data_IF_037440381198
#
_entry.id   IF_037440381198
#
_cell.length_a   1.000
_cell.length_b   1.000
_cell.length_c   1.000
_cell.angle_alpha   90.00
_cell.angle_beta   90.00
_cell.angle_gamma   90.00
#
_symmetry.space_group_name_H-M   'P 1'
#
loop_
_entity.id
_entity.type
_entity.pdbx_description
1 polymer ?
#
# COMPACT_ATOMS: atom_id res chain seq x y z
N UNK A 1 -15.90 -12.14 -2.14
CA UNK A 1 -14.55 -12.79 -2.20
C UNK A 1 -13.27 -12.51 -2.90
N UNK A 2 -12.13 -11.32 -2.95
CA UNK A 2 -11.00 -11.95 -3.53
C UNK A 2 -11.07 -12.99 -4.15
N UNK A 3 -11.29 -13.23 -5.76
CA UNK A 3 -11.01 -14.90 -6.57
C UNK A 3 -9.48 -14.92 -6.04
N UNK A 4 -9.53 -16.26 -6.31
CA UNK A 4 -8.19 -17.20 -5.98
C UNK A 4 -7.28 -16.28 -6.99
N UNK A 5 -7.56 -16.02 -8.17
CA UNK A 5 -6.33 -15.15 -9.26
C UNK A 5 -6.29 -14.19 -8.47
N UNK A 6 -6.69 -13.14 -8.02
CA UNK A 6 -6.58 -12.25 -7.90
C UNK A 6 -5.74 -12.09 -6.10
N UNK A 7 -5.83 -12.76 -5.91
CA UNK A 7 -4.93 -13.08 -4.06
C UNK A 7 -3.48 -13.42 -4.78
N UNK A 8 -3.33 -14.55 -5.80
CA UNK A 8 -2.08 -14.97 -6.25
C UNK A 8 -1.50 -13.44 -7.32
N UNK A 9 -2.25 -13.20 -7.69
CA UNK A 9 -1.79 -11.83 -8.38
C UNK A 9 -1.24 -10.46 -7.24
N UNK A 10 -1.29 -10.71 -6.13
CA UNK A 10 -0.88 -10.10 -4.98
C UNK A 10 0.46 -10.94 -5.08
N UNK A 11 0.48 -12.01 -4.42
CA UNK A 11 1.86 -12.63 -4.13
C UNK A 11 2.78 -11.82 -5.07
N UNK A 12 2.48 -12.08 -6.82
CA UNK A 12 3.12 -11.82 -7.53
C UNK A 12 3.70 -10.41 -7.86
N UNK A 13 3.24 -9.85 -7.23
CA UNK A 13 4.12 -8.24 -7.01
C UNK A 13 4.81 -7.64 -5.71
N UNK A 14 4.89 -8.84 -4.98
CA UNK A 14 6.64 -8.91 -4.25
C UNK A 14 7.98 -9.05 -4.94
N UNK A 15 8.46 -7.54 -5.05
CA UNK A 15 9.66 -7.09 -5.87
C UNK A 15 10.68 -8.23 -4.79
N UNK A 16 12.21 -7.97 -5.69
CA UNK A 16 13.27 -8.62 -5.03
C UNK A 16 13.78 -8.29 -3.58
N UNK A 17 13.64 -7.18 -2.82
CA UNK A 17 14.01 -6.48 -1.75
C UNK A 17 12.64 -7.29 -0.72
N UNK A 18 11.58 -7.69 -1.19
CA UNK A 18 10.73 -8.09 -0.27
C UNK A 18 10.93 -9.39 -0.21
N UNK A 19 11.43 -10.50 -1.19
CA UNK A 19 11.68 -11.43 -1.53
C UNK A 19 13.32 -11.50 -0.40
N UNK A 20 14.27 -10.54 -0.44
CA UNK A 20 15.59 -10.89 0.22
C UNK A 20 14.83 -10.85 2.06
N UNK A 21 13.86 -9.45 2.03
CA UNK A 21 13.94 -9.74 3.68
C UNK A 21 12.85 -10.90 3.80
N UNK A 22 11.89 -11.57 3.16
CA UNK A 22 11.50 -12.19 3.60
C UNK A 22 12.39 -13.91 4.07
N UNK A 23 13.61 -13.85 3.01
CA UNK A 23 14.38 -14.62 3.37
C UNK A 23 15.29 -14.66 4.82
N UNK A 24 15.26 -13.40 4.96
CA UNK A 24 16.02 -13.06 6.44
C UNK A 24 14.93 -13.54 7.67
N UNK A 25 13.82 -12.78 7.45
CA UNK A 25 12.57 -13.38 8.58
C UNK A 25 12.70 -14.82 8.54
N UNK A 26 12.52 -16.00 7.42
CA UNK A 26 12.72 -17.66 7.72
C UNK A 26 13.87 -17.85 8.28
N UNK A 27 14.98 -17.27 7.69
CA UNK A 27 16.06 -17.50 8.52
C UNK A 27 15.94 -17.12 10.26
N UNK A 28 15.97 -16.01 10.54
CA UNK A 28 15.57 -15.49 12.26
C UNK A 28 14.31 -16.57 12.80
N UNK A 29 13.22 -16.52 12.19
CA UNK A 29 12.55 -17.53 12.50
C UNK A 29 12.58 -18.83 12.85
N UNK A 30 13.40 -19.37 11.77
CA UNK A 30 14.00 -20.78 12.00
C UNK A 30 15.17 -21.55 13.10
N UNK A 31 15.67 -19.87 13.50
CA UNK A 31 17.04 -20.33 14.74
C UNK A 31 16.46 -19.74 15.85
N UNK A 32 14.79 -19.30 16.00
CA UNK A 32 14.40 -18.75 16.94
C UNK A 32 12.95 -20.08 17.63
N UNK A 33 13.41 -20.76 18.45
CA UNK A 33 12.45 -21.86 18.70
C UNK A 33 11.14 -21.30 19.29
N UNK A 34 11.40 -20.04 20.40
CA UNK A 34 9.85 -19.61 20.72
C UNK A 34 10.02 -18.03 20.23
N UNK A 35 9.82 -17.70 19.07
CA UNK A 35 10.08 -16.39 19.18
C UNK A 35 8.92 -14.88 19.72
N UNK A 36 8.48 -15.32 21.15
CA UNK A 36 7.10 -14.67 21.56
C UNK A 36 7.73 -15.27 23.44
N UNK A 37 7.02 -14.35 24.27
CA UNK A 37 6.85 -14.54 25.68
C UNK A 37 5.18 -14.08 25.79
N UNK A 38 5.16 -15.10 27.10
CA UNK A 38 3.92 -14.81 27.25
C UNK A 38 3.54 -13.79 28.98
N UNK A 39 3.03 -12.49 28.93
CA UNK A 39 3.50 -11.77 29.94
C UNK A 39 2.18 -11.30 30.81
N UNK A 40 2.15 -11.14 32.13
CA UNK A 40 0.46 -11.27 32.87
C UNK A 40 -0.01 -12.63 33.44
N UNK A 41 -1.29 -12.46 33.73
CA UNK A 41 -1.65 -13.73 34.15
C UNK A 41 -1.36 -13.70 35.76
N UNK A 42 -0.34 -12.62 36.35
CA UNK A 42 -0.73 -12.75 37.59
C UNK A 42 -1.54 -11.71 38.22
N UNK A 43 -1.31 -12.26 39.53
CA UNK A 43 -2.48 -12.07 40.59
C UNK A 43 -2.04 -10.62 41.12
N UNK A 44 -3.08 -9.65 41.34
CA UNK A 44 -2.90 -8.46 41.83
C UNK A 44 -2.60 -8.43 43.46
N UNK A 45 -2.13 -7.51 44.25
CA UNK A 45 -2.12 -7.76 45.63
C UNK A 45 -3.51 -7.13 46.49
N UNK A 46 -4.98 -7.11 45.10
CA UNK A 46 -5.91 -6.52 45.46
C UNK A 46 -6.94 -7.93 44.76
N UNK A 47 -6.25 -9.07 44.67
CA UNK A 47 -6.58 -10.37 44.19
C UNK A 47 -7.48 -10.20 42.95
N UNK A 48 -7.32 -9.06 42.00
CA UNK A 48 -7.83 -9.08 40.65
C UNK A 48 -7.19 -10.03 39.74
N UNK A 49 -6.81 -10.64 38.54
CA UNK A 49 -6.33 -11.38 37.76
C UNK A 49 -5.88 -10.86 36.59
N UNK A 50 -4.77 -9.89 36.35
CA UNK A 50 -4.35 -9.64 34.69
C UNK A 50 -4.43 -10.49 33.66
N UNK A 51 -5.53 -10.36 32.43
CA UNK A 51 -5.53 -11.23 31.44
C UNK A 51 -3.78 -11.37 30.90
N UNK A 52 -3.23 -12.73 30.61
CA UNK A 52 -2.05 -12.80 29.90
C UNK A 52 -2.11 -12.51 28.90
N UNK A 53 -1.48 -11.47 28.32
CA UNK A 53 -0.93 -11.38 26.76
C UNK A 53 0.47 -11.72 26.25
N UNK A 54 0.24 -11.64 24.90
CA UNK A 54 2.11 -12.23 24.34
C UNK A 54 2.64 -11.32 23.68
N UNK A 55 3.82 -10.98 23.72
CA UNK A 55 4.88 -10.08 23.67
C UNK A 55 5.71 -10.87 22.55
N UNK A 56 5.44 -10.28 21.09
CA UNK A 56 6.53 -11.27 19.98
C UNK A 56 7.63 -10.71 20.15
N UNK A 57 8.58 -11.34 19.52
CA UNK A 57 9.84 -10.79 19.09
C UNK A 57 9.92 -10.38 17.51
N UNK A 58 11.30 -9.25 18.00
CA UNK A 58 10.85 -8.41 16.78
C UNK A 58 11.07 -9.13 15.23
N UNK A 59 11.59 -10.78 15.49
CA UNK A 59 11.77 -11.31 13.92
C UNK A 59 9.89 -11.75 13.69
N UNK A 60 9.16 -12.20 14.56
CA UNK A 60 8.05 -12.52 14.45
C UNK A 60 6.98 -10.85 14.58
N UNK A 61 7.35 -10.30 14.93
CA UNK A 61 6.71 -8.77 14.64
C UNK A 61 7.11 -8.73 13.24
N UNK A 62 8.68 -8.37 12.87
CA UNK A 62 8.93 -7.87 11.46
C UNK A 62 8.21 -8.81 10.45
N UNK A 63 7.48 -10.36 10.69
CA UNK A 63 7.03 -10.71 9.78
C UNK A 63 5.73 -10.87 9.42
N UNK A 64 5.25 -9.94 10.57
CA UNK A 64 3.64 -9.38 10.44
C UNK A 64 3.95 -8.04 9.72
N UNK A 65 4.42 -7.23 10.18
CA UNK A 65 4.80 -6.23 9.23
C UNK A 65 4.76 -6.28 7.60
N UNK A 66 5.82 -7.32 7.21
CA UNK A 66 6.29 -8.10 6.29
C UNK A 66 4.89 -8.03 5.28
N UNK A 67 4.35 -9.55 5.91
CA UNK A 67 2.80 -9.78 5.30
C UNK A 67 1.99 -8.53 5.22
N UNK A 68 1.64 -7.42 6.03
CA UNK A 68 0.73 -6.50 5.72
C UNK A 68 1.61 -5.63 4.77
N UNK A 69 2.57 -5.35 4.73
CA UNK A 69 3.35 -4.39 3.96
C UNK A 69 3.23 -5.07 2.11
N UNK A 70 3.24 -5.85 2.15
CA UNK A 70 2.96 -6.92 0.70
C UNK A 70 1.62 -6.96 0.53
N UNK A 71 0.76 -6.51 1.32
CA UNK A 71 -0.67 -6.73 0.94
C UNK A 71 -1.07 -8.01 1.24
N UNK A 72 -0.57 -9.03 1.68
CA UNK A 72 -0.90 -10.30 2.00
C UNK A 72 -1.83 -10.64 3.30
N UNK A 73 -1.89 -9.89 4.11
CA UNK A 73 -3.31 -9.30 4.78
C UNK A 73 -4.61 -9.06 4.21
N UNK A 74 -5.67 -9.53 3.54
CA UNK A 74 -6.63 -9.35 2.74
C UNK A 74 -6.99 -9.03 3.74
N UNK A 75 -8.84 -8.30 2.92
CA UNK A 75 -10.33 -8.51 3.46
C UNK A 75 -10.69 -9.60 2.93
N UNK A 76 -11.12 -11.09 3.99
CA UNK A 76 -12.10 -11.54 3.67
C UNK A 76 -13.02 -11.85 4.62
N UNK A 77 -14.03 -10.74 2.95
CA UNK A 77 -14.83 -10.36 3.13
C UNK A 77 -16.42 -11.54 3.57
N UNK A 78 -15.95 -12.75 3.17
CA UNK A 78 -16.57 -14.05 4.22
C UNK A 78 -15.37 -14.99 4.46
N UNK A 79 -15.22 -14.57 6.07
CA UNK A 79 -14.38 -15.28 6.73
C UNK A 79 -15.09 -16.98 7.06
N UNK A 80 -16.27 -16.71 7.22
CA UNK A 80 -17.26 -17.90 7.80
C UNK A 80 -17.22 -19.22 6.33
N UNK A 81 -16.80 -18.83 5.46
CA UNK A 81 -17.44 -20.09 4.41
C UNK A 81 -15.77 -20.86 3.91
N UNK A 82 -14.60 -19.46 4.00
CA UNK A 82 -13.43 -20.38 3.81
C UNK A 82 -13.22 -20.62 5.18
N UNK A 83 -12.99 -20.64 6.29
CA UNK A 83 -12.49 -20.81 8.00
C UNK A 83 -12.99 -22.25 8.04
N UNK A 84 -12.13 -23.17 8.61
CA UNK A 84 -12.78 -24.50 8.75
C UNK A 84 -11.51 -24.53 9.84
N UNK A 85 -12.40 -24.99 10.97
CA UNK A 85 -11.13 -25.15 12.04
C UNK A 85 -9.37 -26.31 11.98
N UNK A 86 -9.75 -27.46 10.74
CA UNK A 86 -8.83 -28.70 10.47
C UNK A 86 -9.01 -28.54 8.90
N UNK A 87 -8.59 -27.10 7.96
CA UNK A 87 -8.38 -27.05 6.82
C UNK A 87 -6.88 -27.33 6.31
N UNK A 88 -5.96 -27.08 7.30
CA UNK A 88 -4.68 -26.97 7.44
C UNK A 88 -4.14 -27.25 8.81
N UNK A 89 -3.92 -28.39 9.57
CA UNK A 89 -3.95 -28.75 10.96
C UNK A 89 -2.84 -28.98 11.31
N UNK A 90 -1.66 -28.59 10.06
CA UNK A 90 -0.25 -28.60 10.60
C UNK A 90 0.60 -27.95 9.54
N UNK A 91 2.00 -28.01 9.82
CA UNK A 91 2.99 -27.33 8.93
C UNK A 91 3.01 -28.25 7.43
N UNK A 92 3.05 -28.84 7.40
CA UNK A 92 3.11 -30.32 6.15
C UNK A 92 1.91 -29.63 5.02
N UNK A 93 0.95 -29.57 5.95
CA UNK A 93 -0.47 -29.16 5.14
C UNK A 93 -0.49 -27.73 4.16
N UNK A 94 0.21 -26.91 4.67
CA UNK A 94 0.22 -25.55 4.22
C UNK A 94 1.51 -25.74 3.23
N UNK A 95 2.92 -26.77 3.53
CA UNK A 95 3.24 -26.40 2.45
C UNK A 95 2.92 -27.24 1.17
N UNK A 96 1.67 -27.51 0.79
CA UNK A 96 1.37 -28.22 -0.32
C UNK A 96 -0.16 -27.22 -0.39
N UNK A 97 -0.34 -26.43 0.16
CA UNK A 97 -1.50 -25.04 0.48
C UNK A 97 -1.43 -24.48 -1.34
N UNK A 98 -2.58 -24.47 -1.61
CA UNK A 98 -2.76 -23.12 -3.04
C UNK A 98 -2.00 -21.64 -2.16
N UNK A 99 -1.41 -20.73 -3.40
CA UNK A 99 -1.32 -19.71 -2.51
C UNK A 99 -2.06 -18.53 -2.19
N UNK A 100 -3.63 -18.85 -2.87
CA UNK A 100 -4.40 -17.92 -2.54
C UNK A 100 -5.27 -18.68 -0.94
N UNK A 101 -5.08 -20.08 -1.01
CA UNK A 101 -5.47 -20.27 0.52
C UNK A 101 -3.87 -19.94 1.80
N UNK A 102 -2.87 -19.83 1.16
CA UNK A 102 -2.05 -19.46 2.09
C UNK A 102 -1.71 -18.47 2.47
N UNK A 103 -2.18 -17.28 1.75
CA UNK A 103 -2.37 -16.11 1.94
C UNK A 103 -3.63 -15.91 2.60
N UNK A 104 -5.12 -16.57 2.73
CA UNK A 104 -6.11 -16.41 3.56
C UNK A 104 -6.09 -17.35 5.27
N UNK A 105 -5.12 -18.18 5.11
CA UNK A 105 -4.41 -18.78 6.29
C UNK A 105 -3.65 -17.42 7.19
N UNK A 106 -2.53 -16.99 6.38
CA UNK A 106 -1.94 -15.49 6.89
C UNK A 106 -2.95 -14.84 7.17
N UNK A 107 -3.99 -13.92 6.28
CA UNK A 107 -4.54 -13.27 6.85
C UNK A 107 -5.38 -13.78 8.34
N UNK A 108 -5.98 -14.86 8.42
CA UNK A 108 -6.75 -15.36 8.97
C UNK A 108 -6.42 -15.75 10.68
N UNK A 109 -4.98 -15.77 10.76
CA UNK A 109 -4.21 -16.30 11.91
C UNK A 109 -3.78 -14.47 12.36
N UNK A 110 -3.59 -13.93 11.07
CA UNK A 110 -3.02 -12.41 11.58
C UNK A 110 -4.46 -11.06 12.17
N UNK A 111 -5.57 -11.66 11.95
CA UNK A 111 -6.54 -11.08 12.56
C UNK A 111 -7.18 -11.62 13.14
N UNK A 112 -6.92 -12.52 13.55
CA UNK A 112 -7.31 -13.62 14.69
C UNK A 112 -6.71 -13.32 15.80
N UNK A 113 -5.38 -12.53 15.89
CA UNK A 113 -5.18 -12.50 17.56
C UNK A 113 -5.78 -11.11 17.72
N UNK A 114 -6.20 -10.43 17.13
CA UNK A 114 -7.01 -8.94 17.26
C UNK A 114 -8.61 -9.48 18.19
N UNK A 115 -8.31 -11.34 17.97
CA UNK A 115 -9.81 -11.30 18.74
C UNK A 115 -9.49 -12.28 19.82
N UNK A 116 -8.26 -13.20 19.70
CA UNK A 116 -7.96 -14.15 20.30
C UNK A 116 -6.49 -13.88 20.96
N UNK A 117 -6.02 -13.79 21.98
CA UNK A 117 -4.40 -13.42 22.19
C UNK A 117 -3.93 -15.27 22.14
N UNK A 118 -2.64 -14.79 21.82
CA UNK A 118 -2.14 -15.69 21.43
C UNK A 118 -2.37 -16.90 20.11
N UNK A 119 -2.44 -16.32 19.59
CA UNK A 119 -3.80 -16.91 17.89
C UNK A 119 -2.00 -17.02 17.00
N UNK A 120 -1.76 -15.91 16.58
CA UNK A 120 -0.10 -16.03 16.69
C UNK A 120 1.11 -16.76 17.36
N UNK A 121 1.17 -16.68 18.11
CA UNK A 121 1.74 -17.61 19.29
C UNK A 121 1.38 -19.16 18.79
N UNK A 122 0.67 -19.63 18.89
CA UNK A 122 -0.14 -20.86 18.40
C UNK A 122 0.33 -21.23 17.08
N UNK A 123 0.46 -20.23 16.06
CA UNK A 123 0.84 -20.60 14.55
C UNK A 123 2.35 -20.32 14.73
N UNK A 124 3.05 -20.11 15.69
CA UNK A 124 4.53 -19.76 15.50
C UNK A 124 4.83 -21.58 16.52
N UNK A 125 4.62 -21.94 17.29
CA UNK A 125 4.39 -23.27 18.28
C UNK A 125 4.25 -24.53 17.28
N UNK A 126 3.71 -24.43 16.45
CA UNK A 126 3.26 -25.51 15.44
C UNK A 126 4.06 -25.55 13.96
N UNK A 127 4.49 -24.56 14.25
CA UNK A 127 5.52 -23.95 12.79
C UNK A 127 4.22 -23.76 11.70
N UNK A 128 3.18 -23.40 11.53
CA UNK A 128 2.21 -22.76 10.83
C UNK A 128 2.51 -21.42 9.86
N UNK A 129 2.76 -20.70 11.15
CA UNK A 129 3.16 -19.53 10.65
C UNK A 129 4.52 -19.65 10.17
N UNK A 130 5.46 -20.43 10.04
CA UNK A 130 6.99 -20.58 9.24
C UNK A 130 6.39 -21.04 7.98
N UNK A 131 5.41 -21.94 8.13
CA UNK A 131 5.34 -22.83 6.49
C UNK A 131 4.33 -21.85 5.69
N UNK A 132 3.53 -20.93 6.28
CA UNK A 132 2.95 -19.63 5.22
C UNK A 132 4.63 -19.31 4.75
N UNK A 133 4.88 -18.55 5.35
CA UNK A 133 6.63 -17.89 5.03
C UNK A 133 7.19 -18.63 3.70
N UNK A 134 7.38 -20.21 3.86
CA UNK A 134 7.93 -20.84 3.13
C UNK A 134 7.61 -20.89 2.04
N UNK A 135 5.88 -20.83 1.97
CA UNK A 135 4.90 -21.09 1.20
C UNK A 135 4.95 -20.36 0.27
N UNK A 136 5.09 -18.90 0.42
CA UNK A 136 5.25 -17.74 -0.30
C UNK A 136 6.42 -17.87 -1.04
N UNK A 137 7.50 -17.75 -0.50
CA UNK A 137 9.17 -17.75 -0.82
C UNK A 137 9.14 -18.85 -2.16
N UNK A 138 8.31 -19.98 -2.31
CA UNK A 138 8.58 -20.80 -2.81
C UNK A 138 8.04 -20.70 -4.34
N UNK A 139 7.26 -19.11 -4.69
CA UNK A 139 7.05 -18.81 -5.94
C UNK A 139 8.09 -18.03 -6.00
N UNK A 140 9.36 -17.81 -5.47
CA UNK A 140 10.53 -17.04 -6.10
C UNK A 140 10.58 -18.02 -7.36
N UNK A 141 11.44 -19.07 -6.74
CA UNK A 141 12.06 -19.93 -7.50
C UNK A 141 11.31 -20.32 -8.92
N UNK A 142 10.01 -20.36 -9.20
CA UNK A 142 9.50 -20.67 -10.53
C UNK A 142 9.40 -19.79 -11.51
N UNK A 143 9.90 -18.44 -10.58
CA UNK A 143 10.42 -17.43 -11.79
C UNK A 143 12.14 -17.21 -12.63
N UNK A 144 12.62 -18.02 -11.45
CA UNK A 144 14.07 -18.63 -12.40
C UNK A 144 14.01 -19.53 -14.04
N UNK A 145 13.06 -20.25 -13.83
CA UNK A 145 12.87 -20.04 -15.16
C UNK A 145 12.04 -19.72 -16.34
N UNK A 146 11.74 -18.58 -16.14
CA UNK A 146 10.80 -17.93 -17.04
C UNK A 146 10.87 -16.05 -17.12
N UNK A 147 12.06 -16.10 -17.65
CA UNK A 147 12.93 -14.75 -18.22
C UNK A 147 11.82 -14.17 -18.69
N UNK A 148 10.59 -12.66 -17.70
CA UNK A 148 10.38 -11.77 -18.12
C UNK A 148 11.40 -10.46 -17.38
N UNK A 149 11.94 -9.91 -18.71
CA UNK A 149 13.06 -8.84 -18.21
C UNK A 149 12.36 -8.14 -16.73
N UNK A 150 12.95 -8.90 -15.64
CA UNK A 150 13.17 -7.91 -14.10
C UNK A 150 14.40 -7.11 -14.35
N UNK A 151 14.65 -6.20 -15.31
CA UNK A 151 15.13 -5.03 -14.45
C UNK A 151 14.57 -4.23 -13.61
N UNK A 152 14.57 -4.47 -11.96
CA UNK A 152 14.52 -3.66 -10.92
C UNK A 152 14.49 -2.16 -12.19
N UNK A 153 12.92 -1.59 -12.35
CA UNK A 153 13.11 -0.37 -12.94
C UNK A 153 14.21 0.60 -11.63
N UNK A 154 15.24 1.04 -12.24
CA UNK A 154 16.24 2.21 -11.32
C UNK A 154 15.34 3.26 -11.81
N UNK A 155 14.37 4.08 -10.41
CA UNK A 155 14.28 5.08 -10.65
C UNK A 155 14.80 6.27 -9.90
N UNK A 156 14.85 7.33 -10.51
CA UNK A 156 15.38 8.75 -10.27
C UNK A 156 13.96 9.29 -9.49
N UNK A 157 14.20 9.19 -8.30
CA UNK A 157 12.81 9.89 -7.59
C UNK A 157 13.78 11.27 -7.28
N UNK A 158 12.77 12.18 -7.60
CA UNK A 158 13.07 13.74 -6.94
C UNK A 158 11.86 14.65 -6.75
N UNK A 159 12.18 15.29 -5.80
CA UNK A 159 10.99 16.35 -5.35
C UNK A 159 11.46 17.34 -4.50
N UNK A 160 10.45 18.48 -4.46
CA UNK A 160 10.92 20.07 -4.36
C UNK A 160 9.82 20.13 -2.44
N UNK A 161 10.41 20.19 -1.66
CA UNK A 161 9.78 20.94 -0.22
C UNK A 161 9.93 22.16 -0.07
N UNK A 162 9.52 22.80 0.72
CA UNK A 162 9.44 24.10 1.50
C UNK A 162 10.84 24.01 2.16
N UNK A 163 11.07 25.15 2.65
CA UNK A 163 12.38 24.88 4.17
C UNK A 163 11.96 24.32 5.06
N UNK A 164 10.82 24.38 5.41
CA UNK A 164 10.20 24.23 6.93
C UNK A 164 9.65 22.92 6.85
N UNK A 165 9.65 22.28 5.43
CA UNK A 165 9.79 20.75 5.15
C UNK A 165 7.89 20.53 5.03
N UNK A 166 7.12 21.35 5.12
CA UNK A 166 5.31 21.35 5.75
C UNK A 166 4.79 21.15 4.34
N UNK A 167 5.22 21.70 3.50
CA UNK A 167 5.15 21.66 1.96
C UNK A 167 5.57 20.46 0.92
N UNK A 168 4.83 19.99 0.26
CA UNK A 168 5.72 19.23 -1.19
C UNK A 168 5.19 20.01 -2.41
N UNK A 169 5.72 20.74 -3.16
CA UNK A 169 5.51 21.33 -4.37
C UNK A 169 4.70 20.24 -5.72
N UNK A 170 6.05 19.24 -5.63
CA UNK A 170 5.79 18.14 -6.36
C UNK A 170 6.98 16.85 -6.11
N UNK A 171 6.46 15.77 -6.77
CA UNK A 171 7.03 14.49 -6.99
C UNK A 171 7.59 13.93 -7.97
N UNK A 172 8.60 13.74 -8.72
CA UNK A 172 9.12 13.03 -9.98
C UNK A 172 9.42 11.27 -9.54
N UNK A 173 8.86 10.58 -9.72
CA UNK A 173 9.68 9.38 -10.20
C UNK A 173 10.12 8.74 -12.01
N UNK A 174 11.37 9.06 -12.21
CA UNK A 174 12.05 9.03 -13.89
C UNK A 174 12.63 7.33 -13.78
N UNK A 175 12.31 6.85 -14.76
CA UNK A 175 13.05 5.26 -15.31
C UNK A 175 13.53 5.86 -16.46
N UNK A 176 13.50 7.23 -17.59
CA UNK A 176 14.13 7.27 -19.32
C UNK A 176 13.98 8.71 -19.33
N UNK A 177 14.73 9.28 -20.20
CA UNK A 177 14.61 10.91 -20.71
C UNK A 177 13.29 10.27 -21.50
N UNK A 178 13.01 12.19 -21.46
CA UNK A 178 11.36 11.98 -22.19
C UNK A 178 10.65 12.63 -20.76
N UNK A 179 8.89 12.48 -22.09
CA UNK A 179 7.77 13.06 -21.56
C UNK A 179 7.17 13.02 -20.13
N UNK A 180 6.30 13.43 -18.95
CA UNK A 180 6.28 12.43 -18.07
C UNK A 180 4.96 12.57 -18.07
N UNK A 181 3.96 11.76 -17.25
CA UNK A 181 2.66 12.27 -16.85
C UNK A 181 2.48 12.70 -15.75
N UNK A 182 1.35 14.07 -15.60
CA UNK A 182 1.09 14.76 -14.93
C UNK A 182 -0.15 13.78 -13.90
N UNK A 183 0.40 13.48 -12.71
CA UNK A 183 -0.49 13.42 -12.18
C UNK A 183 -1.19 14.16 -10.70
N UNK A 184 -2.38 14.26 -10.77
CA UNK A 184 -2.91 15.91 -9.47
C UNK A 184 -3.71 14.97 -8.62
N UNK A 185 -2.92 14.82 -7.17
CA UNK A 185 -3.39 14.12 -6.43
C UNK A 185 -4.13 15.04 -5.46
N UNK A 186 -4.53 14.87 -4.01
CA UNK A 186 -5.44 15.32 -3.41
C UNK A 186 -4.28 16.10 -2.23
N UNK A 187 -2.95 15.60 -1.37
CA UNK A 187 -2.59 16.21 -1.22
C UNK A 187 -1.24 15.01 -1.17
N UNK A 188 0.34 15.47 -0.18
CA UNK A 188 1.24 14.59 -0.02
C UNK A 188 1.07 13.87 1.46
N UNK A 189 1.77 12.79 1.55
CA UNK A 189 2.07 12.20 2.79
C UNK A 189 3.08 12.93 3.51
N UNK A 190 3.27 12.78 5.06
CA UNK A 190 4.37 12.99 5.59
C UNK A 190 5.44 11.80 5.63
N UNK A 191 4.80 11.10 4.82
CA UNK A 191 5.73 9.23 5.08
C UNK A 191 6.29 8.98 3.61
N UNK A 192 6.31 9.89 2.64
CA UNK A 192 7.00 9.69 1.40
C UNK A 192 8.47 9.48 1.50
N UNK A 193 9.08 10.09 2.36
CA UNK A 193 10.48 9.40 2.21
C UNK A 193 10.64 8.12 2.69
N UNK A 194 9.74 7.65 3.08
CA UNK A 194 9.91 6.06 4.66
C UNK A 194 9.87 5.15 3.70
N UNK A 195 10.48 5.13 2.64
CA UNK A 195 10.78 2.89 1.77
C UNK A 195 9.40 2.55 1.62
N UNK A 196 7.92 3.17 2.35
CA UNK A 196 7.00 2.60 2.28
C UNK A 196 6.47 1.48 0.84
N UNK A 197 5.86 1.02 0.77
CA UNK A 197 5.16 0.68 -0.60
C UNK A 197 4.23 1.58 -1.28
N UNK A 198 4.26 2.27 -2.09
CA UNK A 198 3.62 3.24 -2.77
C UNK A 198 2.47 2.41 -4.27
N UNK A 199 1.55 1.42 -3.97
CA UNK A 199 0.33 0.78 -4.34
C UNK A 199 -0.02 2.13 -5.27
N UNK A 200 -0.32 3.02 -5.09
CA UNK A 200 -1.01 3.80 -5.88
C UNK A 200 -0.03 4.51 -7.29
N UNK A 201 1.34 4.81 -6.47
CA UNK A 201 2.10 5.29 -7.46
C UNK A 201 2.62 4.21 -8.52
N UNK A 202 2.78 2.92 -8.03
CA UNK A 202 2.76 2.13 -8.76
C UNK A 202 2.14 1.39 -10.02
N UNK A 203 0.39 1.71 -9.55
CA UNK A 203 -0.44 1.65 -10.78
C UNK A 203 -0.20 2.77 -12.05
N UNK A 204 0.28 4.40 -11.68
CA UNK A 204 0.20 5.06 -12.09
C UNK A 204 0.92 5.46 -13.06
N UNK A 205 2.63 4.89 -12.46
CA UNK A 205 3.82 4.24 -13.19
C UNK A 205 3.63 3.69 -14.67
N UNK A 206 2.45 2.51 -14.02
CA UNK A 206 2.53 1.31 -15.03
C UNK A 206 1.32 1.93 -16.22
N UNK A 207 0.94 2.70 -16.14
CA UNK A 207 0.12 3.36 -17.01
C UNK A 207 0.84 4.41 -17.74
N UNK A 208 1.34 4.91 -17.18
CA UNK A 208 2.42 6.26 -18.09
C UNK A 208 3.68 5.16 -18.84
N UNK A 209 3.76 3.97 -18.40
CA UNK A 209 4.19 3.06 -19.14
C UNK A 209 3.89 2.61 -20.41
N UNK A 210 2.44 2.56 -20.44
CA UNK A 210 1.69 1.65 -20.99
C UNK A 210 1.63 3.00 -22.71
N UNK A 211 1.28 4.18 -21.78
CA UNK A 211 1.28 5.49 -23.07
C UNK A 211 2.56 5.63 -23.19
N UNK A 212 3.32 4.85 -23.12
CA UNK A 212 5.25 5.51 -23.76
C UNK A 212 5.61 6.67 -23.35
N UNK A 213 5.02 7.15 -22.25
CA UNK A 213 6.46 7.77 -21.10
C UNK A 213 6.69 7.78 -20.51
N UNK A 214 8.16 8.54 -19.75
CA UNK A 214 9.29 8.23 -18.99
C UNK A 214 8.79 8.69 -17.76
N UNK A 215 8.38 9.40 -17.38
CA UNK A 215 8.02 9.80 -16.16
C UNK A 215 6.62 9.42 -15.41
N UNK A 216 6.26 9.83 -14.29
CA UNK A 216 5.22 10.38 -13.39
C UNK A 216 5.83 11.43 -12.39
N UNK A 217 5.15 12.78 -12.49
CA UNK A 217 5.37 14.00 -11.69
C UNK A 217 4.07 13.94 -11.17
N UNK A 218 3.89 14.48 -9.41
CA UNK A 218 2.76 14.06 -8.97
C UNK A 218 2.50 15.74 -8.22
N UNK A 219 1.76 16.05 -8.50
CA UNK A 219 1.26 17.26 -7.80
C UNK A 219 -0.13 17.44 -6.99
N UNK A 220 -0.47 18.00 -6.33
CA UNK A 220 -1.58 18.13 -5.32
C UNK A 220 -2.59 19.27 -5.26
N UNK A 221 -3.33 18.88 -5.38
CA UNK A 221 -4.61 19.99 -4.94
C UNK A 221 -4.15 21.02 -3.62
N UNK A 222 -3.50 20.13 -2.44
CA UNK A 222 -2.56 20.92 -1.20
C UNK A 222 -1.58 20.60 -1.56
N UNK A 223 -0.71 21.08 -1.03
CA UNK A 223 0.91 21.44 -1.33
C UNK A 223 1.04 20.72 0.48
N UNK A 224 0.74 21.03 1.64
CA UNK A 224 0.59 20.62 2.85
C UNK A 224 0.71 19.14 3.12
N UNK A 225 2.16 18.57 3.55
CA UNK A 225 2.11 17.08 3.81
C UNK A 225 1.21 16.92 4.82
N UNK A 226 0.02 15.89 4.93
CA UNK A 226 -0.67 15.35 6.04
C UNK A 226 -0.67 13.49 5.38
N UNK A 227 -0.79 12.99 6.24
CA UNK A 227 -1.17 11.35 5.61
C UNK A 227 -2.68 11.23 5.85
N UNK A 228 -3.52 11.42 6.41
CA UNK A 228 -4.56 11.13 6.38
C UNK A 228 -5.59 12.61 5.94
N UNK A 229 -6.77 12.83 5.20
CA UNK A 229 -7.79 13.49 4.59
C UNK A 229 -8.29 14.64 5.86
N UNK A 230 -8.56 13.67 7.11
CA UNK A 230 -8.90 14.57 8.09
C UNK A 230 -8.10 15.37 8.94
N UNK A 231 -6.99 15.15 8.48
CA UNK A 231 -5.36 15.47 9.26
C UNK A 231 -5.21 16.98 8.19
N UNK A 232 -5.64 17.18 7.01
CA UNK A 232 -5.46 18.15 5.82
C UNK A 232 -6.89 18.99 6.45
N UNK A 233 -8.02 18.40 6.37
CA UNK A 233 -9.20 19.05 6.93
C UNK A 233 -9.13 19.72 8.52
N UNK A 234 -7.93 19.41 9.25
CA UNK A 234 -7.72 19.61 10.36
C UNK A 234 -6.70 21.21 10.38
N UNK A 235 -6.18 21.04 9.87
CA UNK A 235 -4.98 22.01 9.31
C UNK A 235 -5.43 23.38 8.52
N UNK A 236 -6.20 22.69 7.79
CA UNK A 236 -6.74 24.14 6.91
C UNK A 236 -7.52 25.19 7.86
N UNK A 237 -7.93 24.63 9.47
CA UNK A 237 -8.02 25.71 10.25
C UNK A 237 -7.42 26.96 10.69
N UNK A 238 -6.21 26.73 11.03
CA UNK A 238 -5.38 27.60 11.14
C UNK A 238 -3.95 27.93 10.39
N UNK A 239 -3.98 26.89 9.62
CA UNK A 239 -2.93 27.17 7.97
C UNK A 239 -3.40 26.88 6.79
N UNK A 240 -2.28 27.89 5.85
CA UNK A 240 -2.84 27.58 4.36
C UNK A 240 -2.18 26.20 3.81
N UNK A 241 -2.89 25.40 3.78
CA UNK A 241 -3.24 24.42 2.94
C UNK A 241 -3.12 24.13 1.56
N UNK A 242 -3.07 24.99 0.95
CA UNK A 242 -2.74 25.16 -0.09
C UNK A 242 -1.31 24.62 -0.51
N UNK A 243 -0.58 26.37 -0.04
CA UNK A 243 0.50 26.82 0.02
C UNK A 243 0.95 27.22 -1.42
N UNK A 244 1.68 28.91 -1.38
CA UNK A 244 2.26 29.32 -1.93
C UNK A 244 2.49 29.68 -3.19
N UNK A 245 2.97 28.10 -3.71
CA UNK A 245 3.44 28.14 -5.23
C UNK A 245 2.77 26.69 -5.99
N UNK A 246 1.32 26.38 -5.11
CA UNK A 246 0.90 25.00 -5.33
C UNK A 246 0.26 25.41 -6.80
N UNK A 247 -0.29 26.59 -7.06
CA UNK A 247 -1.16 26.78 -8.34
C UNK A 247 0.07 26.97 -9.59
N UNK A 248 0.49 27.72 -8.96
CA UNK A 248 1.66 27.71 -10.47
C UNK A 248 2.77 26.68 -10.94
N UNK A 249 2.90 25.69 -10.02
CA UNK A 249 3.50 24.71 -10.11
C UNK A 249 2.40 23.16 -10.48
N UNK A 250 1.16 23.22 -10.63
CA UNK A 250 0.17 22.55 -11.16
C UNK A 250 0.19 23.08 -12.44
N UNK A 251 -0.17 24.35 -13.01
CA UNK A 251 0.35 24.76 -14.01
C UNK A 251 1.09 24.72 -15.21
N UNK A 252 2.42 24.84 -14.48
CA UNK A 252 3.62 24.19 -15.23
C UNK A 252 3.89 23.24 -15.75
N UNK A 253 3.56 22.30 -14.58
CA UNK A 253 3.65 20.57 -15.11
C UNK A 253 2.31 20.36 -15.60
N UNK A 254 1.15 20.63 -15.23
CA UNK A 254 0.33 20.30 -16.37
C UNK A 254 0.36 20.33 -18.02
N UNK A 255 1.00 21.51 -17.98
CA UNK A 255 1.44 21.85 -19.51
C UNK A 255 1.89 21.46 -20.24
N UNK A 256 3.16 21.01 -19.41
CA UNK A 256 4.58 20.78 -20.15
C UNK A 256 3.86 18.93 -20.54
N UNK A 257 3.47 17.98 -19.42
CA UNK A 257 3.31 16.81 -19.59
C UNK A 257 1.88 16.29 -20.37
N UNK A 258 1.96 15.60 -21.50
CA UNK A 258 1.01 14.76 -22.86
C UNK A 258 -0.46 14.66 -22.29
N UNK A 259 -0.20 13.71 -20.86
CA UNK A 259 -1.01 13.54 -20.28
C UNK A 259 -1.21 13.92 -18.79
N UNK A 260 -2.55 14.74 -18.51
CA UNK A 260 -2.80 15.40 -17.35
C UNK A 260 -3.64 14.22 -17.09
N UNK A 261 -3.52 13.64 -15.77
CA UNK A 261 -4.44 12.48 -14.83
C UNK A 261 -4.82 13.42 -13.59
N UNK A 262 -6.28 13.80 -13.19
CA UNK A 262 -6.95 14.23 -12.48
C UNK A 262 -7.18 13.08 -11.61
N UNK A 263 -6.72 12.82 -10.42
CA UNK A 263 -7.27 11.63 -9.49
C UNK A 263 -7.03 12.00 -8.14
N UNK A 264 -7.80 13.13 -7.43
CA UNK A 264 -7.95 13.63 -6.05
C UNK A 264 -8.93 12.93 -4.96
N UNK A 265 -10.18 12.42 -5.84
CA UNK A 265 -10.84 11.85 -5.08
C UNK A 265 -11.66 12.62 -4.00
N UNK A 266 -12.84 11.80 -3.62
CA UNK A 266 -13.64 12.89 -3.07
C UNK A 266 -13.27 13.76 -2.35
N UNK A 267 -12.37 13.87 -1.44
CA UNK A 267 -11.96 14.72 -0.62
C UNK A 267 -11.44 16.51 -1.04
N UNK A 268 -11.67 16.21 -2.96
CA UNK A 268 -11.15 17.82 -3.77
C UNK A 268 -12.62 18.84 -3.30
N UNK A 269 -13.58 18.59 -2.58
CA UNK A 269 -14.79 19.21 -1.99
C UNK A 269 -14.27 20.29 -1.32
N UNK A 270 -13.31 19.80 -0.68
CA UNK A 270 -12.54 20.50 0.17
C UNK A 270 -11.67 22.14 0.11
N UNK A 271 -12.62 23.27 0.64
CA UNK A 271 -12.60 24.63 0.29
C UNK A 271 -13.00 24.57 -1.22
N UNK A 272 -13.73 24.12 -1.53
CA UNK A 272 -14.05 24.03 -3.45
C UNK A 272 -12.60 24.13 -4.30
N UNK A 273 -11.73 23.32 -3.89
CA UNK A 273 -10.14 22.90 -4.35
C UNK A 273 -10.16 22.14 -5.65
N UNK A 274 -11.03 21.40 -5.92
CA UNK A 274 -10.91 20.06 -6.97
C UNK A 274 -11.22 21.23 -8.35
N UNK A 275 -12.50 21.44 -8.06
CA UNK A 275 -12.98 22.30 -9.21
C UNK A 275 -12.62 24.18 -9.48
N UNK A 276 -11.50 24.29 -8.48
CA UNK A 276 -10.68 25.28 -8.53
C UNK A 276 -9.31 24.73 -9.50
N UNK A 277 -8.98 23.92 -8.96
CA UNK A 277 -7.80 23.23 -9.65
C UNK A 277 -8.03 23.15 -11.38
N UNK A 278 -9.16 22.12 -11.27
CA UNK A 278 -9.53 21.85 -12.32
C UNK A 278 -9.58 22.54 -13.99
N UNK A 279 -9.69 23.65 -13.26
CA UNK A 279 -9.81 25.06 -14.26
C UNK A 279 -8.70 25.40 -14.56
N UNK A 280 -7.14 25.24 -14.16
CA UNK A 280 -5.55 25.26 -14.49
C UNK A 280 -5.00 23.98 -14.92
N UNK A 281 -5.87 23.28 -15.04
CA UNK A 281 -5.01 22.00 -15.81
C UNK A 281 -5.47 22.22 -17.64
N UNK A 282 -4.44 21.76 -18.17
CA UNK A 282 -4.85 21.68 -19.38
C UNK A 282 -5.08 20.15 -20.06
N UNK A 283 -6.39 19.93 -20.44
CA UNK A 283 -6.98 18.68 -20.97
C UNK A 283 -6.60 17.50 -19.98
N UNK A 284 -7.69 18.07 -18.55
CA UNK A 284 -7.39 17.03 -17.98
C UNK A 284 -8.69 15.61 -18.00
N UNK A 285 -7.46 14.44 -17.98
CA UNK A 285 -7.99 13.29 -17.76
C UNK A 285 -8.46 12.88 -16.60
N UNK A 286 -9.61 11.99 -16.31
CA UNK A 286 -9.80 10.57 -15.36
C UNK A 286 -9.86 9.76 -15.52
N UNK A 287 -10.03 8.77 -14.71
CA UNK A 287 -10.31 7.03 -14.48
C UNK A 287 -12.45 7.01 -13.79
N UNK A 288 -13.38 8.29 -14.43
CA UNK A 288 -14.23 8.35 -13.88
C UNK A 288 -14.63 9.34 -13.15
N UNK A 289 -15.28 9.55 -12.21
CA UNK A 289 -15.87 9.89 -11.33
C UNK A 289 -16.31 9.46 -10.30
N UNK A 290 -16.60 10.31 -8.99
CA UNK A 290 -17.57 9.71 -7.76
C UNK A 290 -18.69 10.42 -8.25
N UNK A 291 -19.53 10.05 -7.37
CA UNK A 291 -21.22 10.79 -6.69
C UNK A 291 -21.45 11.81 -7.06
N UNK A 292 -20.06 12.36 -6.42
CA UNK A 292 -20.08 13.95 -6.23
C UNK A 292 -19.49 14.81 -7.14
N UNK A 293 -19.07 13.90 -8.82
CA UNK A 293 -18.47 14.57 -9.56
C UNK A 293 -17.08 14.80 -9.93
N UNK A 294 -16.48 14.17 -8.56
CA UNK A 294 -14.77 14.47 -8.32
C UNK A 294 -14.24 13.08 -8.89
N UNK A 295 -12.88 13.84 -9.40
CA UNK A 295 -11.98 12.01 -10.23
C UNK A 295 -11.80 11.33 -9.27
N UNK A 296 -12.33 10.14 -9.40
CA UNK A 296 -11.82 8.73 -8.94
C UNK A 296 -10.03 8.60 -8.64
N UNK A 297 -9.98 8.57 -7.23
CA UNK A 297 -8.79 7.78 -6.87
C UNK A 297 -8.16 6.65 -7.46
N UNK A 298 -6.73 6.25 -8.01
CA UNK A 298 -6.19 4.98 -9.00
C UNK A 298 -6.30 4.23 -8.18
N UNK A 299 -5.86 4.22 -6.67
CA UNK A 299 -5.91 2.96 -5.86
C UNK A 299 -8.11 2.21 -6.15
N UNK A 300 -8.84 2.61 -5.85
CA UNK A 300 -10.14 2.71 -6.46
C UNK A 300 -10.70 1.73 -7.50
N UNK A 301 -9.99 1.76 -8.84
CA UNK A 301 -9.84 2.08 -10.10
C UNK A 301 -9.21 0.47 -10.47
N UNK A 302 -9.29 -0.50 -11.26
CA UNK A 302 -9.20 -1.07 -11.93
C UNK A 302 -8.02 -0.50 -12.37
N UNK A 303 -7.09 -1.64 -13.13
CA UNK A 303 -5.48 -1.01 -14.10
C UNK A 303 -6.42 -0.69 -15.78
N UNK A 304 -7.30 -1.54 -16.03
CA UNK A 304 -8.13 -1.37 -17.58
C UNK A 304 -8.73 -0.12 -17.54
N UNK A 305 -8.96 0.08 -16.84
CA UNK A 305 -10.33 1.42 -16.59
C UNK A 305 -9.49 2.90 -17.72
N UNK A 306 -10.52 2.97 -19.11
CA UNK A 306 -10.03 3.60 -19.74
C UNK A 306 -10.17 5.39 -19.69
N UNK A 307 -8.58 6.18 -19.34
CA UNK A 307 -9.15 7.77 -19.46
C UNK A 307 -10.01 8.30 -20.12
N UNK A 308 -10.74 9.41 -19.72
CA UNK A 308 -11.31 10.18 -20.05
C UNK A 308 -11.84 10.82 -19.83
N UNK A 309 -12.11 12.19 -20.75
CA UNK A 309 -11.83 14.03 -19.87
C UNK A 309 -12.63 14.01 -18.91
N UNK A 310 -11.96 15.05 -17.96
CA UNK A 310 -12.92 14.98 -17.10
C UNK A 310 -13.67 16.59 -17.07
N UNK A 311 -14.87 16.73 -16.60
CA UNK A 311 -15.62 18.45 -17.08
C UNK A 311 -15.80 18.68 -15.29
N UNK A 312 -15.47 19.64 -15.11
CA UNK A 312 -16.15 20.30 -13.42
C UNK A 312 -17.23 20.87 -13.71
N UNK A 313 -17.89 20.71 -14.46
CA UNK A 313 -19.05 21.17 -14.48
C UNK A 313 -20.12 19.96 -14.60
N UNK A 314 -20.32 19.23 -15.02
CA UNK A 314 -21.44 18.03 -14.76
C UNK A 314 -21.26 17.53 -13.10
#
# INVERSE_FOLDING_TARGET
MAEDDDIVALVRTVGPRGWAELDEIIEQLANEPRPYEWQGGDRTATGVIQMPWVLLDPAADRAIRWLGEQQLVTHLADRTTWYTPHRYPDAPSVDAASLADTVRLATSIVRGDRFSEGTIAAALDNGIFLAILRRLRSQRASREGLAVDDRTDDYDDSSEYSEDGLYRWWYERRWADGPGLCWVGLNPSTGDTTGRPRPTLRKVVARAKAAGLSSVIVVNLFSWRATKPADLKRAARDHDIVGRRTDEVIIEISKQSPITLAAWGSHGILLGRGRAVAKLLDGPLCLGVTASGEPRHPLYVTNDAVLSPYDPAV
#
